data_IF_865019337400
#
_entry.id   IF_865019337400
#
_cell.length_a   1.000
_cell.length_b   1.000
_cell.length_c   1.000
_cell.angle_alpha   90.00
_cell.angle_beta   90.00
_cell.angle_gamma   90.00
#
_symmetry.space_group_name_H-M   'P 1'
#
loop_
_entity.id
_entity.type
_entity.pdbx_description
1 polymer ?
#
# COMPACT_ATOMS: atom_id res chain seq x y z
N UNK A 1 -10.47 10.62 -9.68
CA UNK A 1 -9.27 11.80 -8.80
C UNK A 1 -10.46 13.01 -8.44
N UNK A 2 -10.44 14.06 -9.39
CA UNK A 2 -11.47 15.02 -9.21
C UNK A 2 -12.56 15.40 -8.38
N UNK A 3 -13.31 14.47 -8.81
CA UNK A 3 -15.00 14.26 -8.50
C UNK A 3 -14.66 13.29 -7.13
N UNK A 4 -13.98 12.59 -6.83
CA UNK A 4 -13.60 11.94 -5.27
C UNK A 4 -13.19 13.17 -4.71
N UNK A 5 -12.56 13.68 -5.08
CA UNK A 5 -12.02 14.84 -4.15
C UNK A 5 -13.03 15.97 -3.80
N UNK A 6 -13.61 16.28 -4.26
CA UNK A 6 -14.90 17.03 -4.47
C UNK A 6 -15.76 16.56 -3.27
N UNK A 7 -16.21 15.37 -3.91
CA UNK A 7 -16.94 14.55 -2.99
C UNK A 7 -16.46 14.29 -1.72
N UNK A 8 -15.42 13.88 -0.96
CA UNK A 8 -14.72 14.06 -0.04
C UNK A 8 -14.58 14.99 0.56
N UNK A 9 -14.51 16.40 0.26
CA UNK A 9 -14.09 17.38 0.28
C UNK A 9 -15.32 18.44 0.80
N UNK A 10 -16.35 18.41 0.13
CA UNK A 10 -18.20 18.68 0.33
C UNK A 10 -18.17 17.81 1.91
N UNK A 11 -18.08 16.42 2.04
CA UNK A 11 -18.34 15.69 2.91
C UNK A 11 -17.64 16.19 4.01
N UNK A 12 -16.34 16.32 4.23
CA UNK A 12 -15.62 16.44 5.61
C UNK A 12 -15.80 18.54 5.79
N UNK A 13 -16.01 19.12 4.54
CA UNK A 13 -16.77 20.37 5.22
C UNK A 13 -18.30 20.18 6.19
N UNK A 14 -18.89 19.62 5.29
CA UNK A 14 -20.32 19.61 5.96
C UNK A 14 -20.16 18.70 7.54
N UNK A 15 -19.00 17.80 7.65
CA UNK A 15 -19.32 17.23 9.00
C UNK A 15 -18.34 18.46 9.86
N UNK A 16 -17.70 19.42 9.57
CA UNK A 16 -17.24 20.57 10.33
C UNK A 16 -18.46 21.82 10.43
N UNK A 17 -19.88 21.66 9.89
CA UNK A 17 -20.62 22.29 10.06
C UNK A 17 -20.39 23.98 9.10
N UNK A 18 -19.23 23.41 8.40
CA UNK A 18 -19.36 24.31 7.07
C UNK A 18 -20.56 23.90 5.74
N UNK A 19 -21.97 24.42 5.56
CA UNK A 19 -22.17 24.40 4.83
C UNK A 19 -23.23 23.19 4.73
N UNK A 20 -23.88 22.77 3.74
CA UNK A 20 -25.18 21.51 3.69
C UNK A 20 -24.23 20.85 2.85
N UNK A 21 -23.94 19.31 3.13
CA UNK A 21 -23.55 17.84 2.19
C UNK A 21 -24.80 18.10 0.91
N UNK A 22 -25.20 18.93 0.73
CA UNK A 22 -26.22 18.67 -0.19
C UNK A 22 -26.40 18.53 -1.91
N UNK A 23 -26.97 17.93 -2.59
CA UNK A 23 -27.27 17.14 -3.54
C UNK A 23 -25.55 16.81 -4.71
N UNK A 24 -25.12 15.95 -4.33
CA UNK A 24 -24.00 15.82 -4.92
C UNK A 24 -24.43 14.64 -5.73
N UNK A 25 -25.44 14.08 -6.56
CA UNK A 25 -25.56 13.24 -7.34
C UNK A 25 -25.48 13.40 -8.61
N UNK A 26 -25.38 14.72 -9.12
CA UNK A 26 -24.59 14.85 -10.33
C UNK A 26 -23.58 13.77 -10.54
N UNK A 27 -22.02 14.74 -9.72
CA UNK A 27 -20.91 13.94 -9.47
C UNK A 27 -21.05 12.90 -8.79
N UNK A 28 -21.91 11.93 -8.09
CA UNK A 28 -21.96 11.18 -8.15
C UNK A 28 -21.61 9.87 -9.38
N UNK A 29 -23.07 10.40 -10.18
CA UNK A 29 -23.63 9.82 -11.65
C UNK A 29 -22.28 9.77 -12.50
N UNK A 30 -21.62 11.45 -12.86
CA UNK A 30 -20.14 11.46 -13.27
C UNK A 30 -19.22 10.99 -13.01
N UNK A 31 -19.04 10.44 -11.45
CA UNK A 31 -17.69 9.52 -11.26
C UNK A 31 -17.82 8.09 -11.38
N UNK A 32 -19.45 7.47 -11.42
CA UNK A 32 -19.86 6.23 -11.22
C UNK A 32 -19.23 5.60 -13.34
N UNK A 33 -19.43 6.84 -14.14
CA UNK A 33 -19.33 6.72 -15.10
C UNK A 33 -17.60 6.71 -15.98
N UNK A 34 -16.80 7.50 -15.06
CA UNK A 34 -15.44 7.59 -14.77
C UNK A 34 -15.00 6.05 -14.29
N UNK A 35 -15.41 5.88 -13.33
CA UNK A 35 -14.89 4.56 -12.64
C UNK A 35 -15.07 3.24 -13.74
N UNK A 36 -16.72 2.98 -14.28
CA UNK A 36 -16.23 2.36 -15.30
C UNK A 36 -15.44 2.05 -16.12
N UNK A 37 -15.47 3.21 -16.86
CA UNK A 37 -13.94 3.77 -17.99
C UNK A 37 -12.45 2.89 -17.60
N UNK A 38 -12.43 3.56 -16.70
CA UNK A 38 -11.15 3.11 -15.84
C UNK A 38 -11.35 1.88 -15.46
N UNK A 39 -12.40 0.77 -15.08
CA UNK A 39 -12.22 -0.22 -14.67
C UNK A 39 -11.72 -1.14 -16.12
N UNK A 40 -12.80 -0.36 -17.19
CA UNK A 40 -12.25 -1.01 -18.32
C UNK A 40 -10.46 -0.99 -19.03
N UNK A 41 -9.81 0.09 -18.66
CA UNK A 41 -8.96 0.51 -19.04
C UNK A 41 -8.20 -0.44 -18.32
N UNK A 42 -8.06 -0.41 -16.83
CA UNK A 42 -7.36 -1.23 -15.79
C UNK A 42 -7.46 -2.98 -16.69
N UNK A 43 -8.06 -3.11 -17.33
CA UNK A 43 -8.59 -4.85 -17.77
C UNK A 43 -7.49 -4.71 -18.88
N UNK A 44 -7.88 -4.05 -19.53
CA UNK A 44 -6.98 -3.77 -20.98
C UNK A 44 -5.36 -3.72 -20.59
N UNK A 45 -5.03 -2.98 -20.03
CA UNK A 45 -3.68 -3.06 -19.50
C UNK A 45 -3.23 -3.70 -18.12
N UNK A 46 -4.03 -4.78 -17.54
CA UNK A 46 -3.65 -5.78 -16.23
C UNK A 46 -2.76 -6.45 -17.49
N UNK A 47 -1.31 -6.16 -16.53
CA UNK A 47 -0.30 -7.57 -16.88
C UNK A 47 -0.82 -8.63 -16.37
N UNK A 48 -1.27 -9.53 -16.57
CA UNK A 48 -1.63 -10.76 -16.59
C UNK A 48 -0.74 -11.09 -15.44
N UNK A 49 -1.19 -11.81 -14.07
CA UNK A 49 -0.13 -12.41 -12.96
C UNK A 49 0.52 -13.35 -14.09
N UNK A 50 1.69 -13.12 -14.35
CA UNK A 50 2.79 -14.45 -14.58
C UNK A 50 3.17 -14.62 -13.02
N UNK A 51 3.31 -16.17 -13.00
CA UNK A 51 4.07 -16.45 -11.93
C UNK A 51 5.54 -16.34 -11.23
N UNK A 52 5.04 -15.81 -10.08
CA UNK A 52 6.36 -15.14 -9.64
C UNK A 52 7.48 -16.45 -9.58
N UNK A 53 7.26 -17.37 -9.55
CA UNK A 53 8.29 -18.79 -9.42
C UNK A 53 8.78 -19.20 -10.74
N UNK A 54 8.14 -18.45 -11.77
CA UNK A 54 8.59 -18.47 -13.04
C UNK A 54 10.00 -17.37 -13.41
N UNK A 55 10.20 -16.77 -12.17
CA UNK A 55 11.75 -15.78 -12.68
C UNK A 55 13.05 -16.44 -11.72
N UNK A 56 14.02 -16.25 -12.22
CA UNK A 56 15.14 -16.14 -11.73
C UNK A 56 15.23 -16.55 -10.09
N UNK A 57 15.87 -17.10 -9.76
CA UNK A 57 15.86 -17.01 -7.90
C UNK A 57 17.05 -15.71 -7.69
N UNK A 58 18.00 -14.97 -8.71
CA UNK A 58 18.57 -14.38 -8.49
C UNK A 58 17.66 -12.85 -8.82
N UNK A 59 16.50 -12.95 -9.01
CA UNK A 59 15.70 -11.89 -9.20
C UNK A 59 15.49 -10.79 -7.92
N UNK A 60 15.80 -9.72 -7.87
CA UNK A 60 15.87 -8.61 -6.63
C UNK A 60 14.67 -8.38 -6.68
N UNK A 61 14.07 -9.12 -5.63
CA UNK A 61 12.72 -7.99 -5.65
C UNK A 61 12.72 -7.08 -4.34
N UNK A 62 13.03 -6.97 -3.60
CA UNK A 62 13.71 -5.92 -2.50
C UNK A 62 14.75 -5.15 -2.93
N UNK A 63 14.95 -4.19 -3.69
CA UNK A 63 16.07 -3.27 -4.17
C UNK A 63 16.52 -2.64 -3.08
N UNK A 64 15.99 -2.31 -2.08
CA UNK A 64 16.27 -1.46 -0.75
C UNK A 64 17.31 -1.81 0.55
N UNK A 65 16.97 -3.41 0.37
CA UNK A 65 17.60 -4.48 1.33
C UNK A 65 18.33 -5.77 0.35
N UNK A 66 18.69 -5.50 -1.36
CA UNK A 66 19.08 -6.32 -1.50
C UNK A 66 18.41 -7.58 -1.97
N UNK A 67 17.77 -8.16 -1.19
CA UNK A 67 16.90 -9.13 -1.65
C UNK A 67 16.39 -9.98 -2.90
N UNK A 68 16.78 -11.01 -2.91
CA UNK A 68 16.41 -12.12 -4.19
C UNK A 68 15.19 -12.65 -4.02
N UNK A 69 14.66 -13.47 -4.89
CA UNK A 69 13.41 -14.47 -4.90
C UNK A 69 14.08 -15.75 -3.93
N UNK A 70 15.18 -16.12 -4.44
CA UNK A 70 15.64 -16.80 -3.47
C UNK A 70 15.43 -16.85 -2.21
N UNK A 71 15.93 -16.16 -1.78
CA UNK A 71 16.25 -15.64 -0.46
C UNK A 71 14.48 -15.31 0.57
N UNK A 72 13.61 -15.19 -0.40
CA UNK A 72 12.42 -15.06 -0.18
C UNK A 72 12.01 -16.45 -0.27
N UNK A 73 11.89 -17.24 -1.05
CA UNK A 73 11.60 -18.71 -1.38
C UNK A 73 12.44 -19.59 0.40
N UNK A 74 13.46 -19.39 0.45
CA UNK A 74 14.24 -19.79 1.44
C UNK A 74 13.49 -19.35 2.67
N UNK A 75 13.08 -18.21 3.04
CA UNK A 75 12.58 -17.76 4.05
C UNK A 75 10.99 -18.04 4.44
N UNK A 76 10.63 -18.27 2.96
CA UNK A 76 9.06 -18.88 3.16
C UNK A 76 9.17 -20.51 3.52
N UNK A 77 9.88 -20.99 2.78
CA UNK A 77 10.26 -22.62 3.57
C UNK A 77 10.62 -22.39 5.06
N UNK A 78 11.36 -21.83 5.64
CA UNK A 78 11.84 -21.79 6.99
C UNK A 78 10.60 -21.56 7.89
N UNK A 79 9.98 -20.39 7.21
CA UNK A 79 8.76 -19.90 8.12
C UNK A 79 7.95 -19.38 7.43
N UNK A 80 6.84 -20.54 6.97
CA UNK A 80 5.57 -20.53 6.44
C UNK A 80 4.78 -19.89 7.41
N UNK A 81 3.78 -18.48 6.61
CA UNK A 81 2.97 -18.05 7.43
C UNK A 81 2.48 -16.53 6.87
N UNK A 82 2.63 -15.84 7.57
CA UNK A 82 2.05 -14.33 7.34
C UNK A 82 3.46 -13.39 6.47
N UNK A 83 2.89 -11.99 5.78
CA UNK A 83 3.86 -11.43 4.99
C UNK A 83 5.36 -10.84 6.39
N UNK A 84 4.23 -10.59 7.40
CA UNK A 84 5.05 -10.30 8.73
C UNK A 84 6.01 -11.40 9.01
N UNK A 85 5.93 -12.63 8.97
CA UNK A 85 7.17 -13.88 9.48
C UNK A 85 8.28 -13.05 8.59
N UNK A 86 7.51 -13.09 7.18
CA UNK A 86 9.07 -13.20 5.87
C UNK A 86 10.02 -12.28 6.24
N UNK A 87 8.93 -11.08 6.66
CA UNK A 87 9.77 -9.49 6.51
C UNK A 87 10.18 -10.04 7.35
N UNK A 88 10.50 -10.45 8.80
CA UNK A 88 11.74 -10.95 9.94
C UNK A 88 12.38 -11.86 9.53
N UNK A 89 11.84 -12.47 8.98
CA UNK A 89 13.07 -13.26 8.42
C UNK A 89 14.35 -13.07 7.47
N UNK A 90 13.86 -12.42 6.28
CA UNK A 90 14.59 -12.22 4.90
C UNK A 90 14.90 -10.40 4.97
N UNK A 91 14.47 -9.00 6.32
CA UNK A 91 14.15 -7.84 5.86
C UNK A 91 13.48 -7.62 4.97
N UNK A 92 13.04 -8.19 4.09
CA UNK A 92 11.46 -7.78 2.99
C UNK A 92 11.45 -6.50 3.33
N UNK A 93 10.87 -5.58 2.27
CA UNK A 93 10.09 -4.44 2.86
C UNK A 93 10.23 -3.49 4.00
N UNK A 94 11.63 -3.66 4.73
CA UNK A 94 12.83 -2.96 5.91
C UNK A 94 13.16 -1.76 5.44
N UNK A 95 13.55 -1.58 4.18
CA UNK A 95 14.55 -0.30 3.50
C UNK A 95 13.61 0.79 3.48
N UNK A 96 14.47 1.66 2.79
CA UNK A 96 13.55 2.84 2.36
C UNK A 96 12.89 3.32 2.00
N UNK A 97 12.01 2.23 0.98
CA UNK A 97 10.76 2.36 0.58
C UNK A 97 9.97 2.28 1.32
N UNK A 98 10.03 1.21 2.63
CA UNK A 98 9.35 0.32 3.56
C UNK A 98 8.39 0.09 2.82
N UNK A 99 8.28 -1.17 2.53
CA UNK A 99 7.78 -2.31 1.04
C UNK A 99 6.87 -1.23 0.38
N UNK A 100 7.04 -0.38 -0.31
CA UNK A 100 6.12 -0.14 -1.47
C UNK A 100 5.97 -0.37 -2.56
N UNK A 101 7.13 -1.40 -3.10
CA UNK A 101 7.52 -1.87 -4.24
C UNK A 101 7.62 -3.44 -3.87
N UNK A 102 8.07 -3.73 -2.74
CA UNK A 102 8.26 -5.30 -2.67
C UNK A 102 7.05 -5.98 -1.91
N UNK A 103 6.31 -5.02 -1.25
CA UNK A 103 5.29 -5.44 -0.21
C UNK A 103 4.36 -6.01 -1.11
N UNK A 104 3.49 -5.70 -1.99
CA UNK A 104 2.52 -6.38 -2.51
C UNK A 104 3.06 -7.52 -3.15
N UNK A 105 4.55 -7.87 -3.63
CA UNK A 105 4.92 -8.61 -4.00
C UNK A 105 4.93 -10.19 -3.17
N UNK A 106 6.04 -9.71 -2.58
CA UNK A 106 5.67 -10.20 -0.99
C UNK A 106 4.49 -11.22 -0.41
N UNK A 107 3.17 -9.84 -0.37
CA UNK A 107 2.02 -10.66 -0.25
C UNK A 107 1.58 -11.69 -0.89
N UNK A 108 2.10 -12.02 -2.45
CA UNK A 108 1.65 -12.63 -3.49
C UNK A 108 2.05 -13.77 -3.05
N UNK A 109 3.50 -13.75 -3.00
CA UNK A 109 4.02 -14.90 -2.77
C UNK A 109 4.20 -16.02 -1.39
N UNK A 110 3.83 -15.24 -0.52
CA UNK A 110 3.42 -15.91 0.68
C UNK A 110 1.58 -16.37 0.70
N UNK A 111 1.22 -15.44 -0.28
CA UNK A 111 -0.40 -16.20 -0.67
C UNK A 111 -0.27 -17.39 -1.61
N UNK A 112 0.43 -17.36 -2.13
CA UNK A 112 0.86 -18.22 -3.71
C UNK A 112 1.37 -19.80 -2.60
N UNK A 113 2.50 -19.66 -1.38
CA UNK A 113 3.25 -20.35 -0.52
C UNK A 113 1.94 -21.05 0.16
N UNK A 114 1.50 -20.25 0.57
CA UNK A 114 -0.35 -20.54 1.68
C UNK A 114 -1.24 -21.62 1.51
N UNK A 115 -1.75 -20.62 -0.04
CA UNK A 115 -2.68 -21.08 -0.70
C UNK A 115 -3.97 -20.30 0.11
N UNK A 116 -3.64 -19.31 1.08
CA UNK A 116 -4.85 -18.73 1.58
C UNK A 116 -4.95 -17.36 0.46
N UNK A 117 -6.01 -16.88 0.62
CA UNK A 117 -6.92 -15.72 0.13
C UNK A 117 -6.04 -14.69 0.80
N UNK A 118 -5.84 -13.42 -0.42
CA UNK A 118 -4.89 -12.13 -0.13
C UNK A 118 -6.22 -11.25 0.67
N UNK A 119 -6.21 -10.85 1.26
CA UNK A 119 -7.25 -9.89 2.15
C UNK A 119 -6.44 -8.44 2.99
N UNK A 120 -6.94 -7.55 3.56
CA UNK A 120 -6.42 -6.15 4.51
C UNK A 120 -5.55 -6.65 5.56
N UNK A 121 -5.69 -7.81 5.76
CA UNK A 121 -4.54 -8.13 6.96
C UNK A 121 -3.17 -8.56 6.21
N UNK A 122 -3.34 -9.22 5.31
CA UNK A 122 -2.37 -10.01 4.33
C UNK A 122 -1.04 -8.99 4.23
N UNK A 123 -1.10 -7.93 4.40
CA UNK A 123 -0.51 -6.92 3.98
C UNK A 123 0.53 -6.33 5.16
N UNK A 124 1.93 -5.46 4.80
CA UNK A 124 2.70 -5.16 6.21
C UNK A 124 1.98 -4.10 6.67
N UNK A 125 1.46 -4.28 8.21
CA UNK A 125 1.25 -3.39 8.82
C UNK A 125 1.37 -2.34 8.78
N UNK A 126 0.89 -0.94 8.53
CA UNK A 126 1.43 0.07 8.20
C UNK A 126 1.62 0.93 10.02
N UNK A 127 3.01 1.75 9.63
CA UNK A 127 3.66 2.08 10.59
C UNK A 127 4.05 3.94 10.53
N UNK A 128 3.90 4.63 11.42
CA UNK A 128 4.09 6.19 11.24
C UNK A 128 6.00 6.16 11.67
N UNK A 129 6.70 7.03 10.74
CA UNK A 129 6.11 7.87 9.79
C UNK A 129 5.95 6.99 8.48
N UNK A 130 4.80 7.59 8.04
CA UNK A 130 4.52 6.63 6.48
C UNK A 130 5.70 7.08 5.65
N UNK A 131 6.21 8.28 5.58
CA UNK A 131 7.77 8.29 4.93
C UNK A 131 8.72 8.52 5.70
N UNK A 132 10.30 8.57 5.45
CA UNK A 132 10.93 8.56 6.01
C UNK A 132 11.26 10.12 6.70
N UNK A 133 11.41 10.83 7.63
CA UNK A 133 11.47 12.16 7.64
C UNK A 133 12.64 12.41 8.53
N UNK A 134 13.09 13.38 9.36
CA UNK A 134 14.53 13.85 10.10
C UNK A 134 13.82 13.49 11.60
N UNK A 135 14.77 13.33 12.27
CA UNK A 135 14.53 13.39 13.91
C UNK A 135 13.85 14.86 14.09
N UNK A 136 14.72 15.78 13.64
CA UNK A 136 14.66 17.29 13.90
C UNK A 136 13.15 17.65 12.89
N UNK A 137 12.66 17.69 11.96
CA UNK A 137 11.46 17.71 11.51
C UNK A 137 10.15 17.15 12.97
N UNK A 138 10.87 16.11 13.13
CA UNK A 138 9.49 15.07 14.47
C UNK A 138 9.75 16.03 15.85
N UNK A 139 10.67 16.82 15.84
CA UNK A 139 11.01 17.86 17.33
C UNK A 139 10.60 18.64 17.00
N UNK A 140 10.62 19.77 15.57
CA UNK A 140 10.29 21.10 15.50
C UNK A 140 8.84 20.66 15.59
N UNK A 141 8.20 20.11 14.61
CA UNK A 141 6.34 19.59 15.05
C UNK A 141 6.27 19.86 16.73
N UNK A 142 7.06 18.92 17.29
CA UNK A 142 6.05 18.82 18.22
C UNK A 142 6.34 20.21 19.29
N UNK A 143 7.63 21.07 19.39
CA UNK A 143 7.90 22.08 20.08
C UNK A 143 6.56 23.13 19.49
N UNK A 144 6.48 23.47 18.41
CA UNK A 144 5.01 23.87 17.56
C UNK A 144 3.81 23.56 17.76
N UNK A 145 3.71 22.45 18.56
CA UNK A 145 1.71 21.83 18.99
C UNK A 145 2.24 22.13 20.59
N UNK A 146 3.00 22.26 21.25
CA UNK A 146 3.51 22.08 22.64
C UNK A 146 3.36 23.73 23.20
N UNK A 147 3.98 24.99 22.03
CA UNK A 147 4.31 26.26 22.22
C UNK A 147 2.63 26.91 21.59
N UNK A 148 1.88 26.39 21.59
CA UNK A 148 0.69 27.09 20.82
C UNK A 148 -0.70 27.59 22.21
N UNK A 149 -0.37 27.96 23.25
CA UNK A 149 -0.88 27.91 23.85
C UNK A 149 -1.19 29.91 23.85
#
# INVERSE_FOLDING_TARGET
ARLEGEIAGVAAAAQLGFGDASDLSAQRRALARQRRFQAALWQLHDVAPRPLTDLPPETIVCRCEEITLGEITEGLASTPGHVGTLKRATRVGMGRCQGRYCGPVATRLVAEATGRAVDDRSHFAPRVPIKPVSIASILAAQEALDGGD
#
